data_IF_407845671645
#
_entry.id   IF_407845671645
#
_cell.length_a   1.000
_cell.length_b   1.000
_cell.length_c   1.000
_cell.angle_alpha   90.00
_cell.angle_beta   90.00
_cell.angle_gamma   90.00
#
_symmetry.space_group_name_H-M   'P 1'
#
loop_
_entity.id
_entity.type
_entity.pdbx_description
1 polymer ?
#
# COMPACT_ATOMS: atom_id res chain seq x y z
N UNK A 1 -3.43 -18.16 14.23
CA UNK A 1 -1.92 -18.76 15.11
C UNK A 1 -1.99 -20.24 15.33
N UNK A 2 -1.14 -21.38 15.45
CA UNK A 2 -1.59 -22.03 16.26
C UNK A 2 -0.74 -21.56 17.42
N UNK A 3 -0.79 -22.16 18.62
CA UNK A 3 -0.58 -21.94 20.02
C UNK A 3 0.99 -22.16 20.33
N UNK A 4 1.58 -22.79 19.83
CA UNK A 4 3.03 -23.22 20.09
C UNK A 4 4.30 -22.44 19.27
N UNK A 5 3.35 -21.08 18.51
CA UNK A 5 4.23 -19.97 18.07
C UNK A 5 3.98 -19.05 18.78
N UNK A 6 3.48 -18.84 19.90
CA UNK A 6 3.27 -17.69 20.22
C UNK A 6 4.39 -16.81 21.68
N UNK A 7 5.70 -17.96 21.66
CA UNK A 7 6.67 -18.01 21.87
C UNK A 7 8.02 -17.63 21.28
N UNK A 8 7.96 -17.74 19.84
CA UNK A 8 8.95 -17.57 19.06
C UNK A 8 9.71 -16.20 19.28
N UNK A 9 11.12 -16.21 19.49
CA UNK A 9 12.03 -15.36 20.10
C UNK A 9 12.28 -13.94 18.79
N UNK A 10 11.63 -13.89 17.69
CA UNK A 10 10.86 -13.01 16.72
C UNK A 10 9.80 -11.95 17.04
N UNK A 11 9.09 -12.98 17.93
CA UNK A 11 7.61 -11.87 18.69
C UNK A 11 8.45 -11.17 20.47
N UNK A 12 8.91 -12.32 20.61
CA UNK A 12 10.06 -11.59 22.33
C UNK A 12 11.12 -10.63 22.10
N UNK A 13 11.47 -10.77 20.83
CA UNK A 13 12.35 -9.35 20.39
C UNK A 13 11.78 -8.04 20.44
N UNK A 14 10.86 -7.99 20.04
CA UNK A 14 10.29 -7.29 19.30
C UNK A 14 8.75 -6.71 20.48
N UNK A 15 8.50 -6.73 21.69
CA UNK A 15 7.45 -6.48 22.23
C UNK A 15 8.30 -5.89 23.73
N UNK A 16 9.17 -5.96 23.91
CA UNK A 16 9.93 -5.62 25.64
C UNK A 16 10.90 -6.19 26.02
N UNK A 17 11.89 -5.71 25.10
CA UNK A 17 13.28 -5.99 25.83
C UNK A 17 14.02 -4.69 26.19
N UNK A 18 14.13 -4.19 27.51
CA UNK A 18 15.10 -2.74 26.83
C UNK A 18 16.10 -3.06 25.91
N UNK A 19 15.83 -1.44 25.31
CA UNK A 19 17.33 -1.12 24.45
C UNK A 19 18.05 -2.02 24.67
N UNK A 20 18.92 -2.50 23.47
CA UNK A 20 19.62 -3.33 23.32
C UNK A 20 21.24 -2.04 24.21
N UNK A 21 21.91 -2.69 24.56
CA UNK A 21 23.40 -2.85 24.85
C UNK A 21 23.94 -1.56 24.15
N UNK A 22 24.66 -0.69 23.62
CA UNK A 22 24.72 0.38 22.20
C UNK A 22 25.67 -1.01 21.43
N UNK A 23 25.40 -1.12 20.71
CA UNK A 23 26.02 -2.48 19.79
C UNK A 23 27.15 -1.93 18.98
N UNK A 24 27.77 -0.98 19.65
CA UNK A 24 29.19 -0.33 19.20
C UNK A 24 30.65 -1.15 19.82
N UNK A 25 30.45 -2.61 20.26
CA UNK A 25 31.19 -3.11 20.97
C UNK A 25 31.07 -4.48 20.53
N UNK A 26 30.93 -4.69 19.42
CA UNK A 26 30.16 -6.28 19.38
C UNK A 26 31.47 -6.49 17.80
N UNK A 27 32.39 -7.67 18.39
CA UNK A 27 33.42 -7.71 17.23
C UNK A 27 33.32 -8.31 16.02
N UNK A 28 33.09 -7.58 14.48
CA UNK A 28 32.86 -7.78 13.63
C UNK A 28 33.27 -9.30 13.17
N UNK A 29 34.37 -9.65 13.85
CA UNK A 29 35.06 -10.74 13.41
C UNK A 29 34.21 -12.31 13.96
N UNK A 30 33.52 -12.12 15.62
CA UNK A 30 32.80 -13.24 16.07
C UNK A 30 31.65 -12.84 15.71
N UNK A 31 31.11 -11.44 15.07
CA UNK A 31 29.66 -11.82 14.34
C UNK A 31 29.80 -12.31 13.30
N UNK A 32 30.50 -12.37 12.07
CA UNK A 32 30.76 -13.29 11.20
C UNK A 32 30.97 -14.26 11.39
N UNK A 33 31.49 -15.15 11.85
CA UNK A 33 31.62 -16.40 12.86
C UNK A 33 30.22 -16.86 13.00
N UNK A 34 29.44 -16.37 14.25
CA UNK A 34 28.34 -16.51 14.68
C UNK A 34 27.10 -16.39 13.47
N UNK A 35 26.98 -15.55 13.03
CA UNK A 35 26.10 -15.68 11.21
C UNK A 35 26.47 -17.05 10.43
N UNK A 36 27.49 -17.31 10.05
CA UNK A 36 28.22 -18.36 9.66
C UNK A 36 27.46 -19.62 10.30
N UNK A 37 27.89 -19.82 11.63
CA UNK A 37 27.25 -20.93 12.63
C UNK A 37 25.98 -20.89 12.59
N UNK A 38 24.59 -20.12 12.50
CA UNK A 38 23.71 -19.81 12.39
C UNK A 38 22.95 -20.50 11.07
N UNK A 39 23.71 -20.30 10.22
CA UNK A 39 23.51 -20.86 8.71
C UNK A 39 24.08 -22.00 8.34
N UNK A 40 25.01 -22.65 9.38
CA UNK A 40 25.24 -23.71 9.25
C UNK A 40 24.30 -24.65 9.66
N UNK A 41 24.02 -24.15 10.95
CA UNK A 41 22.82 -24.58 12.22
C UNK A 41 21.41 -24.93 11.04
N UNK A 42 21.19 -24.03 10.10
CA UNK A 42 20.03 -23.75 9.48
C UNK A 42 19.93 -25.14 7.87
N UNK A 43 21.53 -25.00 7.51
CA UNK A 43 21.48 -26.05 6.78
C UNK A 43 21.39 -27.31 6.90
N UNK A 44 21.41 -27.40 8.26
CA UNK A 44 21.63 -29.26 8.62
C UNK A 44 20.19 -29.39 8.90
N UNK A 45 19.76 -28.59 9.62
CA UNK A 45 18.17 -28.78 9.82
C UNK A 45 17.05 -29.04 8.12
N UNK A 46 17.62 -28.31 7.57
CA UNK A 46 17.19 -28.09 5.92
C UNK A 46 17.14 -29.51 5.28
N UNK A 47 19.16 -29.71 5.63
CA UNK A 47 18.94 -31.25 5.03
C UNK A 47 18.30 -32.61 5.74
N UNK A 48 18.73 -32.76 6.94
CA UNK A 48 18.03 -33.72 7.36
C UNK A 48 15.92 -33.51 7.59
N UNK A 49 16.04 -32.67 7.56
CA UNK A 49 14.32 -32.82 7.07
C UNK A 49 14.26 -33.34 5.43
N UNK A 50 14.91 -32.51 4.77
CA UNK A 50 14.99 -32.99 3.37
C UNK A 50 14.93 -34.81 3.27
N UNK A 51 15.91 -35.41 3.85
CA UNK A 51 16.32 -36.56 3.95
C UNK A 51 15.53 -37.61 4.21
N UNK A 52 14.85 -36.90 5.92
CA UNK A 52 13.69 -37.74 6.38
C UNK A 52 11.93 -37.40 5.66
N UNK A 53 12.00 -36.71 4.87
CA UNK A 53 10.70 -36.08 3.91
C UNK A 53 9.89 -36.17 5.39
N UNK A 54 9.87 -35.92 6.07
CA UNK A 54 9.29 -35.38 6.98
C UNK A 54 9.36 -33.97 7.96
N UNK A 55 8.88 -32.75 8.02
CA UNK A 55 9.17 -31.93 8.93
C UNK A 55 8.60 -31.39 10.25
N UNK A 56 8.86 -31.45 11.71
CA UNK A 56 8.23 -30.95 12.72
C UNK A 56 8.24 -30.23 13.01
N UNK A 57 7.75 -29.69 13.90
CA UNK A 57 7.34 -28.41 14.66
C UNK A 57 9.25 -27.60 15.02
N UNK A 58 9.51 -28.65 16.18
CA UNK A 58 10.34 -28.33 16.45
C UNK A 58 11.91 -27.62 15.19
N UNK A 59 11.90 -28.21 14.21
CA UNK A 59 12.78 -27.98 12.94
C UNK A 59 12.26 -26.46 12.54
N UNK A 60 11.35 -26.42 12.53
CA UNK A 60 10.70 -25.45 11.87
C UNK A 60 11.24 -24.20 12.71
N UNK A 61 10.31 -23.95 14.57
CA UNK A 61 11.11 -23.48 15.21
C UNK A 61 12.83 -22.99 15.34
N UNK A 62 13.32 -24.08 15.15
CA UNK A 62 14.94 -23.99 15.19
C UNK A 62 15.76 -23.22 13.97
N UNK A 63 14.94 -23.20 12.71
CA UNK A 63 15.31 -22.52 11.37
C UNK A 63 14.54 -20.98 11.48
N UNK A 64 13.40 -20.43 11.89
CA UNK A 64 13.07 -19.22 12.83
C UNK A 64 14.06 -18.80 13.41
N UNK A 65 14.18 -19.50 14.42
CA UNK A 65 15.50 -19.05 15.62
C UNK A 65 16.75 -18.73 15.00
N UNK A 66 17.05 -19.26 14.34
CA UNK A 66 18.55 -19.13 13.79
C UNK A 66 18.34 -18.29 12.40
N UNK A 67 17.32 -17.85 11.80
CA UNK A 67 16.70 -16.91 10.98
C UNK A 67 16.79 -15.45 11.39
N UNK A 68 16.19 -15.57 12.34
CA UNK A 68 16.22 -14.61 13.47
C UNK A 68 17.53 -13.83 14.01
N UNK A 69 18.41 -14.48 14.37
CA UNK A 69 20.00 -14.28 14.59
C UNK A 69 20.69 -13.97 13.41
N UNK A 70 20.57 -14.25 12.25
CA UNK A 70 21.03 -14.12 11.46
C UNK A 70 20.79 -12.97 10.95
N UNK A 71 19.18 -12.93 10.71
CA UNK A 71 18.92 -10.79 10.79
C UNK A 71 19.76 -9.80 11.51
N UNK A 72 19.57 -10.47 12.67
CA UNK A 72 20.03 -9.25 13.72
C UNK A 72 21.47 -9.12 13.37
N UNK A 73 22.24 -9.84 13.22
CA UNK A 73 23.53 -9.53 12.73
C UNK A 73 23.66 -9.23 11.75
N UNK A 74 22.83 -9.31 10.53
CA UNK A 74 22.93 -8.34 9.43
C UNK A 74 22.36 -6.97 9.50
N UNK A 75 21.41 -6.56 10.02
CA UNK A 75 20.91 -5.45 10.51
C UNK A 75 21.74 -4.91 11.24
N UNK A 76 23.10 -5.50 11.97
CA UNK A 76 24.15 -4.29 12.27
C UNK A 76 25.27 -4.14 11.48
N UNK A 77 25.73 -5.13 10.61
CA UNK A 77 26.48 -5.24 9.48
C UNK A 77 26.02 -3.36 8.69
N UNK A 78 24.71 -3.97 7.99
CA UNK A 78 24.01 -3.29 7.37
C UNK A 78 24.13 -1.39 8.06
N UNK A 79 23.87 -1.40 9.14
CA UNK A 79 23.83 0.06 9.81
C UNK A 79 25.34 0.66 9.64
N UNK A 80 26.31 -0.13 9.83
CA UNK A 80 27.77 0.08 10.33
C UNK A 80 27.84 1.20 8.97
N UNK A 81 27.60 -0.15 7.57
CA UNK A 81 28.26 1.01 6.58
C UNK A 81 27.29 2.29 5.89
N UNK A 82 26.20 2.37 6.24
CA UNK A 82 25.48 3.33 5.80
C UNK A 82 25.48 4.78 6.94
N UNK A 83 26.34 4.24 8.27
CA UNK A 83 26.95 5.38 8.96
C UNK A 83 28.19 5.81 8.68
N UNK A 84 29.31 5.17 7.60
CA UNK A 84 30.30 5.11 7.23
C UNK A 84 30.71 5.98 5.98
N UNK A 85 29.31 5.60 5.23
CA UNK A 85 29.05 6.41 3.96
C UNK A 85 28.61 7.79 4.11
N UNK A 86 28.10 8.40 5.34
CA UNK A 86 27.52 9.57 5.78
C UNK A 86 28.30 10.36 6.27
N UNK A 87 29.96 9.66 7.46
CA UNK A 87 30.68 10.17 7.60
C UNK A 87 32.12 10.71 6.43
N UNK A 88 32.14 9.89 5.32
CA UNK A 88 32.95 10.01 4.62
C UNK A 88 32.40 11.48 3.38
N UNK A 89 31.05 11.53 3.41
CA UNK A 89 30.28 13.19 2.71
C UNK A 89 30.48 14.42 3.57
N UNK A 90 30.34 13.89 5.15
CA UNK A 90 30.41 15.72 5.49
C UNK A 90 32.06 15.64 6.31
N UNK A 91 33.34 15.42 5.86
CA UNK A 91 34.57 15.19 5.55
C UNK A 91 35.40 16.75 5.15
N UNK A 92 34.52 17.65 4.87
CA UNK A 92 35.45 18.56 3.77
C UNK A 92 35.30 19.93 5.00
N UNK A 93 36.50 20.34 5.82
CA UNK A 93 36.41 21.51 6.91
C UNK A 93 37.02 22.72 5.85
N UNK A 94 35.68 23.59 5.90
CA UNK A 94 35.98 24.97 5.65
C UNK A 94 36.94 25.64 6.25
N UNK A 95 38.14 26.06 5.62
CA UNK A 95 38.98 26.94 6.57
C UNK A 95 38.36 28.34 6.44
N UNK A 96 37.97 28.83 7.35
CA UNK A 96 37.84 30.24 7.82
C UNK A 96 39.14 31.08 7.19
N UNK A 97 39.21 31.86 6.19
CA UNK A 97 39.74 33.04 5.91
C UNK A 97 39.49 34.38 6.12
N UNK A 98 40.18 34.68 7.26
CA UNK A 98 39.92 36.03 7.60
C UNK A 98 40.84 36.71 6.93
N UNK A 99 40.59 37.86 5.84
CA UNK A 99 41.25 38.87 4.95
C UNK A 99 40.37 39.86 4.17
N UNK A 100 40.51 41.10 4.95
CA UNK A 100 39.46 41.88 3.99
C UNK A 100 40.85 42.86 3.16
N UNK A 101 39.47 43.25 2.44
CA UNK A 101 39.85 44.66 1.39
C UNK A 101 41.20 45.37 0.73
N UNK A 102 40.71 45.55 -1.01
CA UNK A 102 41.35 45.87 -1.23
C UNK A 102 41.86 46.10 -3.00
N UNK A 103 41.12 46.30 -4.17
CA UNK A 103 41.22 47.31 -5.21
C UNK A 103 42.27 46.66 -6.30
N UNK A 104 41.88 46.68 -7.68
CA UNK A 104 42.16 47.12 -8.88
C UNK A 104 43.17 45.95 -9.76
N UNK A 105 42.28 45.65 -11.13
CA UNK A 105 41.83 46.08 -12.23
C UNK A 105 42.92 45.75 -13.36
N UNK A 106 42.10 44.94 -14.60
CA UNK A 106 42.66 44.71 -15.27
C UNK A 106 44.13 44.35 -16.27
N UNK A 107 44.36 43.47 -16.92
CA UNK A 107 44.56 43.11 -18.18
C UNK A 107 45.26 41.61 -19.25
N UNK A 108 44.47 41.39 -20.13
CA UNK A 108 44.54 40.33 -20.89
C UNK A 108 46.19 40.45 -21.33
N UNK A 109 46.40 38.90 -21.65
CA UNK A 109 47.72 38.05 -22.41
C UNK A 109 47.41 36.80 -22.43
N UNK A 110 47.47 36.37 -24.18
CA UNK A 110 47.44 34.76 -24.42
C UNK A 110 49.05 34.19 -24.42
N UNK A 111 49.12 33.11 -25.21
CA UNK A 111 49.40 31.70 -24.32
C UNK A 111 51.03 30.81 -24.67
N UNK A 112 51.06 29.70 -24.19
CA UNK A 112 51.72 28.58 -24.51
C UNK A 112 53.41 28.71 -24.02
N UNK A 113 54.02 27.32 -24.25
CA UNK A 113 55.31 26.55 -23.90
C UNK A 113 55.90 26.16 -22.67
N UNK A 114 56.48 25.53 -22.60
CA UNK A 114 57.66 25.47 -21.56
C UNK A 114 57.39 23.85 -20.84
N UNK A 115 57.64 22.61 -21.28
CA UNK A 115 58.26 21.64 -20.48
C UNK A 115 59.68 21.42 -19.60
N UNK A 116 59.80 20.90 -18.62
CA UNK A 116 60.40 20.05 -17.20
C UNK A 116 60.75 21.18 -16.01
N UNK A 117 60.89 20.58 -15.04
CA UNK A 117 61.49 19.48 -14.38
C UNK A 117 61.38 19.16 -12.93
N UNK A 118 60.95 17.86 -12.32
CA UNK A 118 61.41 17.32 -11.22
C UNK A 118 60.72 17.60 -9.65
N UNK A 119 60.49 16.83 -9.73
CA UNK A 119 60.40 16.16 -7.71
C UNK A 119 59.89 17.62 -6.61
N UNK A 120 58.54 16.49 -5.47
CA UNK A 120 58.77 16.30 -4.59
C UNK A 120 57.46 15.25 -4.38
N UNK A 121 57.88 14.31 -3.82
CA UNK A 121 56.91 13.16 -2.94
C UNK A 121 56.03 13.57 -2.09
N UNK A 122 55.03 13.46 -2.14
CA UNK A 122 54.32 14.05 -0.76
C UNK A 122 52.71 12.29 -1.16
N UNK A 123 53.39 11.16 -1.47
CA UNK A 123 52.34 9.70 -1.16
C UNK A 123 51.52 9.90 0.03
N UNK A 124 50.40 10.21 -0.16
CA UNK A 124 49.13 9.98 0.82
C UNK A 124 48.54 9.16 0.39
N UNK A 125 48.96 7.38 1.07
CA UNK A 125 48.23 6.85 0.49
C UNK A 125 46.63 6.68 0.49
N UNK A 126 45.67 5.98 -0.62
CA UNK A 126 44.34 5.75 -0.98
C UNK A 126 44.05 4.80 0.69
N UNK A 127 43.48 5.19 1.26
CA UNK A 127 42.68 4.46 2.00
C UNK A 127 42.48 3.00 1.58
N UNK A 128 43.30 2.01 1.99
CA UNK A 128 43.29 0.59 1.48
C UNK A 128 41.96 0.31 2.23
N UNK A 129 41.20 -0.68 1.28
CA UNK A 129 40.04 -1.26 1.81
C UNK A 129 38.94 -0.56 2.53
N UNK A 130 37.44 -0.65 1.59
CA UNK A 130 36.82 -0.58 1.63
C UNK A 130 35.90 -1.35 2.63
N UNK A 131 34.93 -0.80 3.75
CA UNK A 131 34.84 -1.59 5.20
C UNK A 131 34.51 -2.78 4.33
N UNK A 132 34.50 -3.92 5.14
CA UNK A 132 34.15 -5.11 5.06
C UNK A 132 33.02 -5.60 5.29
N UNK A 133 32.42 -6.04 4.54
CA UNK A 133 30.86 -6.61 4.45
C UNK A 133 30.37 -8.11 4.63
N UNK A 134 31.50 -8.71 5.19
CA UNK A 134 31.50 -9.96 4.96
C UNK A 134 30.09 -10.92 5.41
N UNK A 135 29.65 -10.18 6.48
CA UNK A 135 27.92 -10.88 6.36
C UNK A 135 26.88 -10.65 5.34
N UNK A 136 26.93 -9.29 4.99
CA UNK A 136 26.20 -8.87 3.74
C UNK A 136 26.87 -9.96 2.63
N UNK A 137 27.53 -9.71 2.42
CA UNK A 137 28.21 -10.68 1.13
C UNK A 137 28.16 -12.25 1.24
N UNK A 138 28.35 -12.62 2.38
CA UNK A 138 27.78 -13.87 2.28
C UNK A 138 26.44 -14.14 2.21
N UNK A 139 25.63 -13.69 2.77
CA UNK A 139 24.70 -13.81 2.79
C UNK A 139 23.91 -13.40 1.16
N UNK A 140 24.27 -12.81 0.16
CA UNK A 140 24.27 -12.65 -0.81
C UNK A 140 24.66 -13.60 -1.46
N UNK A 141 25.84 -14.12 -0.88
CA UNK A 141 26.41 -15.60 -1.69
C UNK A 141 25.71 -16.45 -1.36
N UNK A 142 25.56 -17.33 -0.14
CA UNK A 142 24.98 -18.14 -0.06
C UNK A 142 23.02 -18.39 -0.48
N UNK A 143 22.61 -17.32 -1.15
CA UNK A 143 21.30 -16.96 -1.21
C UNK A 143 20.42 -17.78 -0.25
N UNK A 144 20.35 -16.90 0.94
CA UNK A 144 20.18 -17.78 2.12
C UNK A 144 18.40 -17.25 2.12
N UNK A 145 18.09 -16.67 1.67
CA UNK A 145 16.26 -16.51 1.80
C UNK A 145 15.57 -17.29 0.83
N UNK A 146 16.65 -17.46 -0.41
CA UNK A 146 16.35 -18.60 -1.63
C UNK A 146 15.59 -19.80 -1.45
N UNK A 147 16.94 -20.16 -0.51
CA UNK A 147 17.28 -21.67 0.34
C UNK A 147 16.06 -21.95 0.82
N UNK A 148 15.72 -20.82 1.94
CA UNK A 148 14.97 -20.61 3.21
C UNK A 148 13.49 -21.00 2.68
N UNK A 149 13.69 -20.54 1.42
CA UNK A 149 12.11 -20.39 0.71
C UNK A 149 11.52 -21.26 0.17
N UNK A 150 12.80 -22.13 -0.07
CA UNK A 150 12.32 -22.86 -1.08
C UNK A 150 12.69 -24.29 -0.47
N UNK A 151 12.87 -24.37 0.83
CA UNK A 151 12.39 -25.67 2.05
C UNK A 151 10.79 -24.57 2.29
N UNK A 152 10.95 -23.54 2.79
CA UNK A 152 9.21 -23.11 3.46
C UNK A 152 8.58 -23.77 2.93
N UNK A 153 8.42 -23.70 1.66
CA UNK A 153 6.99 -24.34 0.59
C UNK A 153 7.04 -25.46 0.71
N UNK A 154 7.93 -26.03 1.31
CA UNK A 154 7.74 -27.85 1.12
C UNK A 154 7.24 -28.07 2.45
N UNK A 155 7.19 -27.54 3.51
CA UNK A 155 7.02 -28.34 4.85
C UNK A 155 5.54 -28.15 4.95
N UNK A 156 4.64 -28.39 4.15
CA UNK A 156 3.05 -28.66 4.77
C UNK A 156 2.52 -27.56 5.40
N UNK A 157 2.13 -28.04 6.63
CA UNK A 157 1.15 -27.36 7.51
C UNK A 157 1.85 -26.10 7.90
N UNK A 158 3.36 -26.02 7.71
CA UNK A 158 3.90 -24.84 8.27
C UNK A 158 3.99 -23.86 7.57
N UNK A 159 3.95 -24.00 6.50
CA UNK A 159 3.97 -22.85 5.04
C UNK A 159 3.91 -21.80 5.77
N UNK A 160 2.86 -21.60 6.28
CA UNK A 160 2.08 -19.55 6.55
C UNK A 160 2.55 -19.67 7.88
N UNK A 161 3.38 -20.32 8.44
CA UNK A 161 4.12 -19.73 9.77
C UNK A 161 5.29 -19.10 8.94
N UNK A 162 6.19 -19.78 8.21
CA UNK A 162 7.30 -19.12 7.53
C UNK A 162 7.01 -18.11 6.76
N UNK A 163 5.96 -18.42 5.88
CA UNK A 163 5.58 -17.02 5.10
C UNK A 163 5.72 -15.95 5.76
N UNK A 164 5.15 -15.98 7.10
CA UNK A 164 4.97 -14.83 7.94
C UNK A 164 6.32 -14.06 8.51
N UNK A 165 7.18 -15.30 8.97
CA UNK A 165 8.87 -15.27 9.26
C UNK A 165 9.40 -14.21 8.26
N UNK A 166 9.32 -14.87 6.99
CA UNK A 166 9.60 -14.51 5.75
C UNK A 166 9.60 -13.05 5.45
N UNK A 167 7.98 -12.71 5.41
CA UNK A 167 7.15 -11.13 5.05
C UNK A 167 7.99 -10.37 5.84
N UNK A 168 8.42 -10.91 7.56
CA UNK A 168 9.00 -9.84 8.66
C UNK A 168 10.53 -9.43 8.40
N UNK A 169 11.24 -10.56 8.07
CA UNK A 169 12.18 -10.19 7.43
C UNK A 169 12.70 -9.55 6.27
N UNK A 170 11.88 -9.70 5.07
CA UNK A 170 11.63 -8.63 4.08
C UNK A 170 11.61 -7.10 4.81
N UNK A 171 10.48 -6.85 4.90
CA UNK A 171 10.12 -5.57 6.04
C UNK A 171 11.19 -5.15 6.73
N UNK A 172 11.72 -6.06 7.67
CA UNK A 172 12.79 -5.39 8.12
C UNK A 172 14.36 -4.74 7.37
N UNK A 173 14.38 -5.59 6.24
CA UNK A 173 15.46 -5.56 5.62
C UNK A 173 15.29 -4.04 4.52
N UNK A 174 13.78 -3.72 4.16
CA UNK A 174 13.38 -2.87 3.66
C UNK A 174 13.51 -1.69 4.73
N UNK A 175 13.02 -1.27 5.93
CA UNK A 175 12.83 -0.56 6.78
C UNK A 175 14.34 0.11 6.75
N UNK A 176 15.21 -1.04 6.66
CA UNK A 176 16.62 -0.53 7.23
C UNK A 176 17.46 0.09 6.26
N UNK A 177 17.56 -0.64 4.86
CA UNK A 177 18.21 -0.42 4.03
C UNK A 177 17.27 0.32 3.04
N UNK A 178 15.75 0.51 2.89
CA UNK A 178 15.07 1.26 1.90
C UNK A 178 15.33 0.80 0.57
N UNK A 179 15.14 1.17 -0.28
CA UNK A 179 14.86 0.57 -1.30
C UNK A 179 16.11 0.20 -2.63
N UNK A 180 17.40 0.37 -1.92
CA UNK A 180 19.00 0.28 -2.45
C UNK A 180 19.36 -1.41 -2.13
N UNK A 181 18.15 -2.01 -1.26
CA UNK A 181 18.63 -3.47 -0.92
C UNK A 181 17.77 -4.06 -2.02
N UNK A 182 17.04 -3.72 -2.61
CA UNK A 182 16.13 -4.56 -3.90
C UNK A 182 16.80 -4.52 -4.92
N UNK A 183 18.03 -3.64 -5.24
CA UNK A 183 18.68 -4.48 -6.70
C UNK A 183 19.29 -5.56 -6.69
N UNK A 184 19.67 -6.40 -5.07
CA UNK A 184 19.91 -7.71 -5.46
C UNK A 184 19.39 -8.29 -5.88
N UNK A 185 20.05 -9.46 -6.57
CA UNK A 185 19.19 -10.16 -7.34
C UNK A 185 18.43 -11.42 -5.91
N UNK A 186 19.63 -11.95 -5.33
CA UNK A 186 19.15 -12.98 -3.85
C UNK A 186 17.97 -12.43 -3.31
N UNK A 187 17.47 -11.32 -2.99
CA UNK A 187 16.58 -10.24 -2.10
C UNK A 187 15.79 -10.35 -2.80
N UNK A 188 15.51 -9.71 -4.42
CA UNK A 188 14.51 -9.18 -5.16
C UNK A 188 13.61 -10.93 -5.57
N UNK A 189 14.85 -11.60 -6.34
CA UNK A 189 13.88 -13.02 -6.64
C UNK A 189 13.02 -13.58 -5.33
N UNK A 190 13.74 -13.64 -4.31
CA UNK A 190 13.07 -14.61 -3.42
C UNK A 190 11.43 -13.98 -2.94
N UNK A 191 11.58 -12.71 -2.67
CA UNK A 191 11.20 -11.95 -2.18
C UNK A 191 9.67 -11.79 -3.35
N UNK A 192 9.56 -11.89 -4.97
CA UNK A 192 8.92 -12.13 -5.70
C UNK A 192 7.92 -12.99 -5.51
N UNK A 193 8.79 -14.59 -5.39
CA UNK A 193 7.80 -16.26 -5.18
C UNK A 193 7.67 -15.63 -4.02
N UNK A 194 8.01 -15.12 -2.76
CA UNK A 194 7.25 -15.16 -1.56
C UNK A 194 6.11 -14.30 -1.67
N UNK A 195 5.89 -13.02 -2.71
CA UNK A 195 4.86 -12.87 -2.79
C UNK A 195 3.56 -13.61 -3.83
N UNK A 196 4.80 -13.90 -4.82
CA UNK A 196 3.25 -14.78 -5.43
C UNK A 196 2.64 -15.88 -4.76
N UNK A 197 3.29 -16.53 -3.94
CA UNK A 197 2.92 -17.49 -3.32
C UNK A 197 1.67 -17.04 -2.13
N UNK A 198 1.46 -15.81 -1.64
CA UNK A 198 0.59 -14.86 -0.95
C UNK A 198 -0.68 -14.70 -1.92
N UNK A 199 -0.27 -15.19 -3.17
CA UNK A 199 -1.55 -14.61 -4.06
C UNK A 199 -3.35 -15.47 -3.83
N UNK A 200 -2.48 -16.74 -2.81
CA UNK A 200 -4.12 -17.52 -2.01
C UNK A 200 -5.04 -17.19 -1.24
N UNK A 201 -5.18 -18.48 -0.28
CA UNK A 201 -6.15 -18.05 0.73
C UNK A 201 -5.03 -18.01 1.71
N UNK A 202 -4.38 -17.00 2.53
CA UNK A 202 -3.88 -17.16 3.53
C UNK A 202 -4.17 -16.95 4.58
N UNK A 203 -3.84 -17.54 5.76
CA UNK A 203 -4.12 -16.57 7.26
C UNK A 203 -4.14 -15.05 7.62
N UNK A 204 -4.74 -14.93 8.66
CA UNK A 204 -5.18 -13.52 9.09
C UNK A 204 -4.22 -12.61 9.31
N UNK A 205 -2.92 -13.05 10.11
CA UNK A 205 -1.59 -12.91 10.74
C UNK A 205 -0.47 -12.65 9.18
N UNK A 206 -0.56 -13.91 8.27
CA UNK A 206 -0.01 -13.08 6.94
C UNK A 206 -0.40 -12.39 6.27
N UNK A 207 -1.84 -11.97 6.28
CA UNK A 207 -2.43 -10.85 5.57
C UNK A 207 -1.93 -9.50 5.58
N UNK A 208 -2.03 -9.41 7.06
CA UNK A 208 -1.58 -8.46 7.75
C UNK A 208 -0.05 -7.84 7.66
N UNK A 209 0.51 -8.82 7.67
CA UNK A 209 2.25 -8.62 7.38
C UNK A 209 2.39 -8.33 5.88
N UNK A 210 1.71 -8.86 4.94
CA UNK A 210 1.77 -9.16 3.38
C UNK A 210 1.23 -7.53 2.95
N UNK A 211 0.14 -6.99 3.15
CA UNK A 211 -0.07 -5.66 3.32
C UNK A 211 0.74 -4.66 3.76
N UNK A 212 1.28 -4.47 4.90
CA UNK A 212 2.80 -3.73 5.35
C UNK A 212 3.80 -4.09 3.97
N UNK A 213 4.20 -5.42 4.11
CA UNK A 213 5.35 -5.20 3.14
C UNK A 213 5.11 -4.22 1.77
N UNK A 214 3.59 -5.03 0.77
CA UNK A 214 3.34 -4.42 0.15
C UNK A 214 3.42 -2.75 0.07
N UNK A 215 2.59 -1.94 0.69
CA UNK A 215 3.20 -0.73 1.40
C UNK A 215 4.37 -0.18 1.32
N UNK A 216 5.14 -0.88 2.05
CA UNK A 216 6.32 -0.33 1.60
C UNK A 216 7.06 -0.60 0.50
N UNK A 217 6.90 -1.19 -0.34
CA UNK A 217 7.26 -1.39 -1.78
C UNK A 217 6.61 -0.61 -2.30
N UNK A 218 5.64 -0.27 -2.01
CA UNK A 218 4.97 0.99 -2.96
C UNK A 218 5.42 2.40 -2.57
N UNK A 219 5.92 2.24 -1.44
CA UNK A 219 7.03 3.83 -1.09
C UNK A 219 8.25 3.66 -1.83
N UNK A 220 8.82 2.26 -1.90
CA UNK A 220 10.12 2.41 -2.08
C UNK A 220 10.54 2.62 -4.07
N UNK A 221 9.03 2.02 -4.38
CA UNK A 221 8.87 2.16 -6.40
C UNK A 221 8.59 3.77 -6.18
N UNK A 222 7.93 4.61 -5.78
CA UNK A 222 7.49 5.88 -5.49
C UNK A 222 9.23 6.61 -5.77
N UNK A 223 10.29 6.16 -4.65
CA UNK A 223 11.36 6.89 -4.70
C UNK A 223 12.62 6.05 -6.01
N UNK A 224 12.56 4.59 -6.24
CA UNK A 224 13.35 4.25 -7.65
C UNK A 224 12.46 3.66 -8.38
N UNK A 225 11.88 4.22 -9.23
CA UNK A 225 11.07 4.22 -10.46
C UNK A 225 11.52 2.88 -10.92
N UNK A 226 12.85 2.47 -11.31
CA UNK A 226 13.83 1.46 -12.12
C UNK A 226 13.34 0.23 -11.46
N UNK A 227 12.95 -0.24 -10.03
CA UNK A 227 12.30 -1.13 -9.84
C UNK A 227 11.26 -1.79 -10.14
N UNK A 228 10.62 -0.62 -10.69
CA UNK A 228 9.26 -1.68 -11.41
C UNK A 228 9.16 -2.86 -12.78
N UNK A 229 10.79 -2.56 -13.33
CA UNK A 229 10.63 -3.68 -13.85
C UNK A 229 11.24 -5.11 -13.42
N UNK A 230 10.87 -5.30 -12.08
CA UNK A 230 10.93 -6.32 -11.08
C UNK A 230 9.83 -6.88 -10.86
N UNK A 231 8.80 -5.92 -10.79
CA UNK A 231 7.56 -6.25 -10.35
C UNK A 231 6.10 -5.71 -11.56
N UNK A 232 6.70 -5.14 -12.66
CA UNK A 232 5.60 -5.04 -13.33
C UNK A 232 6.34 -5.80 -14.49
N UNK A 233 5.68 -7.00 -15.30
CA UNK A 233 6.40 -7.76 -15.70
C UNK A 233 5.54 -7.17 -17.56
N UNK A 234 6.39 -6.12 -18.54
CA UNK A 234 5.92 -6.10 -19.44
C UNK A 234 6.08 -7.77 -20.76
N UNK A 235 4.88 -7.87 -20.63
CA UNK A 235 4.88 -8.32 -22.16
C UNK A 235 5.10 -8.27 -23.58
N UNK A 236 5.48 -8.30 -24.11
CA UNK A 236 6.10 -8.00 -25.41
C UNK A 236 5.08 -9.06 -26.36
N UNK A 237 5.07 -10.40 -25.78
CA UNK A 237 4.56 -11.58 -26.91
C UNK A 237 4.00 -12.79 -25.90
N UNK A 238 3.40 -12.81 -24.78
CA UNK A 238 3.30 -14.21 -23.78
C UNK A 238 2.20 -13.85 -22.71
N UNK A 239 1.28 -12.75 -22.96
CA UNK A 239 0.50 -12.55 -21.73
C UNK A 239 0.28 -10.88 -21.08
N UNK A 240 -0.71 -11.63 -20.56
CA UNK A 240 -1.27 -9.92 -20.10
C UNK A 240 -0.14 -8.96 -19.55
N UNK A 241 0.00 -7.62 -19.76
CA UNK A 241 1.06 -7.26 -18.61
C UNK A 241 0.35 -7.33 -17.27
N UNK A 242 1.34 -7.82 -15.87
CA UNK A 242 1.16 -8.11 -14.30
C UNK A 242 2.00 -6.89 -13.59
N UNK A 243 0.77 -6.57 -12.99
CA UNK A 243 1.63 -5.70 -11.91
C UNK A 243 1.51 -6.23 -10.40
N UNK A 244 2.59 -6.92 -10.11
CA UNK A 244 2.55 -8.17 -9.08
C UNK A 244 1.66 -7.40 -7.70
N UNK A 245 2.60 -6.35 -7.57
CA UNK A 245 1.73 -5.74 -6.01
C UNK A 245 0.38 -4.87 -6.22
N UNK A 246 -0.14 -4.49 -6.90
CA UNK A 246 -1.21 -4.19 -7.60
C UNK A 246 -2.23 -5.39 -7.50
N UNK A 247 -1.97 -5.90 -8.22
CA UNK A 247 -2.64 -7.61 -8.17
C UNK A 247 -2.77 -8.15 -7.11
N UNK A 248 -1.78 -8.06 -5.61
CA UNK A 248 -1.81 -9.04 -4.59
C UNK A 248 -2.75 -8.06 -3.01
N UNK A 249 -3.11 -6.64 -3.73
CA UNK A 249 -3.73 -5.56 -3.10
C UNK A 249 -5.26 -5.11 -3.33
N UNK A 250 -5.39 -5.58 -4.37
CA UNK A 250 -6.44 -5.42 -5.12
C UNK A 250 -7.75 -6.20 -4.20
N UNK A 251 -7.43 -7.38 -3.73
CA UNK A 251 -8.86 -8.23 -3.22
C UNK A 251 -9.26 -7.66 -1.61
N UNK A 252 -7.89 -6.82 -1.24
CA UNK A 252 -8.34 -6.36 -0.16
C UNK A 252 -9.04 -5.09 0.20
N UNK A 253 -9.28 -4.17 -1.04
CA UNK A 253 -9.84 -2.67 -1.30
C UNK A 253 -10.93 -2.49 -0.36
N UNK A 254 -11.89 -3.55 -0.22
CA UNK A 254 -13.36 -3.32 -0.17
C UNK A 254 -12.73 -3.71 1.47
N UNK A 255 -12.16 -4.66 1.91
CA UNK A 255 -11.92 -5.16 3.45
C UNK A 255 -11.64 -3.87 4.51
N UNK A 256 -12.70 -4.90 5.02
CA UNK A 256 -12.83 -3.70 6.76
C UNK A 256 -11.80 -3.85 7.59
N UNK A 257 -11.45 -2.81 8.38
CA UNK A 257 -10.47 -2.86 9.42
C UNK A 257 -8.98 -2.30 9.21
N UNK A 258 -7.86 -2.56 9.81
CA UNK A 258 -6.74 -2.10 9.71
C UNK A 258 -5.55 -2.99 8.36
N UNK A 259 -6.68 -3.85 7.65
CA UNK A 259 -6.07 -4.80 6.46
C UNK A 259 -6.35 -3.74 5.19
N UNK A 260 -7.29 -3.97 5.15
CA UNK A 260 -8.29 -3.30 4.36
C UNK A 260 -7.90 -1.25 4.01
N UNK A 261 -7.51 -1.05 4.83
CA UNK A 261 -6.74 0.43 5.48
C UNK A 261 -5.65 0.25 4.82
N UNK A 262 -4.88 -0.19 5.23
CA UNK A 262 -3.36 -0.22 4.62
C UNK A 262 -3.46 -0.48 3.30
N UNK A 263 -4.18 -1.62 2.15
CA UNK A 263 -4.24 -1.85 1.36
C UNK A 263 -4.78 -0.32 0.86
N UNK A 264 -6.04 0.55 0.88
CA UNK A 264 -5.92 1.11 0.42
C UNK A 264 -4.81 2.24 0.18
N UNK A 265 -4.08 2.76 1.30
CA UNK A 265 -3.22 3.30 1.21
C UNK A 265 -1.90 2.98 1.01
N UNK A 266 -1.68 1.71 0.15
CA UNK A 266 -0.78 1.45 -0.88
C UNK A 266 -1.61 1.40 -2.00
N UNK A 267 -2.78 1.23 -2.37
CA UNK A 267 -3.15 1.80 -3.65
C UNK A 267 -3.09 3.20 -4.32
N UNK A 268 -3.56 3.91 -3.43
CA UNK A 268 -3.48 5.29 -3.46
C UNK A 268 -1.80 5.58 -4.28
N UNK A 269 -0.71 4.86 -2.91
CA UNK A 269 0.74 4.78 -3.69
C UNK A 269 0.36 4.23 -4.98
N UNK A 270 0.70 3.70 -5.37
CA UNK A 270 -0.03 2.62 -6.86
C UNK A 270 -0.65 4.27 -7.76
N UNK A 271 -1.81 4.54 -7.67
CA UNK A 271 -2.12 5.73 -8.29
C UNK A 271 -1.63 6.95 -8.62
N UNK A 272 -0.87 7.41 -7.53
CA UNK A 272 -0.07 8.32 -7.55
C UNK A 272 1.23 7.86 -8.26
N UNK A 273 2.00 6.39 -8.28
CA UNK A 273 2.81 6.34 -9.23
C UNK A 273 2.22 6.38 -10.65
N UNK A 274 1.37 5.52 -10.55
CA UNK A 274 0.71 6.05 -12.01
C UNK A 274 0.84 7.40 -12.96
N UNK A 275 0.72 8.11 -12.21
CA UNK A 275 0.46 10.09 -12.34
C UNK A 275 1.59 10.29 -13.61
N UNK A 276 2.98 9.28 -12.61
CA UNK A 276 4.29 9.62 -13.13
C UNK A 276 4.96 8.68 -14.29
N UNK A 277 4.03 7.92 -14.08
CA UNK A 277 4.41 6.59 -15.13
C UNK A 277 3.20 6.33 -15.94
N UNK A 278 3.14 6.57 -16.86
CA UNK A 278 2.25 6.24 -18.26
C UNK A 278 1.80 4.96 -18.26
N UNK A 279 2.97 3.64 -18.27
CA UNK A 279 2.53 2.60 -18.39
C UNK A 279 1.77 2.06 -17.39
N UNK A 280 2.44 2.34 -16.14
CA UNK A 280 1.58 1.88 -15.02
C UNK A 280 -0.29 2.38 -15.22
N UNK A 281 -0.35 3.88 -15.43
CA UNK A 281 -1.20 4.07 -15.81
C UNK A 281 -2.32 3.45 -16.95
N UNK A 282 -1.81 3.50 -18.02
CA UNK A 282 -2.17 2.75 -18.94
C UNK A 282 -2.48 1.08 -18.43
N UNK A 283 -1.85 0.47 -17.74
CA UNK A 283 -1.97 -0.68 -17.30
C UNK A 283 -3.69 -0.59 -16.52
N UNK A 284 -3.19 -0.06 -15.48
CA UNK A 284 -4.85 0.14 -14.54
C UNK A 284 -5.99 0.35 -15.15
N UNK A 285 -5.74 0.83 -16.35
CA UNK A 285 -7.14 1.66 -16.77
C UNK A 285 -7.69 0.44 -18.01
N UNK A 286 -6.35 -0.15 -19.06
CA UNK A 286 -6.90 -0.79 -19.51
C UNK A 286 -6.67 -2.15 -19.73
N UNK A 287 -5.84 -2.86 -18.76
CA UNK A 287 -5.86 -4.17 -18.65
C UNK A 287 -6.14 -4.74 -17.14
N UNK A 288 -6.55 -3.51 -16.13
CA UNK A 288 -6.93 -4.22 -14.68
C UNK A 288 -8.58 -4.10 -14.58
N UNK A 289 -9.04 -4.81 -13.47
CA UNK A 289 -10.47 -4.49 -13.20
C UNK A 289 -10.56 -3.37 -11.95
N UNK A 290 -9.55 -2.71 -11.90
CA UNK A 290 -9.42 -1.69 -10.55
C UNK A 290 -10.89 -1.05 -10.74
N UNK A 291 -11.00 -0.39 -11.55
CA UNK A 291 -12.56 0.92 -11.49
C UNK A 291 -13.96 0.18 -11.42
N UNK A 292 -14.02 -0.56 -12.41
CA UNK A 292 -15.42 -1.70 -11.94
C UNK A 292 -15.69 -2.24 -10.74
N UNK A 293 -14.18 -2.90 -10.41
CA UNK A 293 -14.11 -3.22 -8.76
C UNK A 293 -14.38 -1.95 -7.75
N UNK A 294 -14.34 -1.14 -7.97
CA UNK A 294 -14.46 -0.04 -6.98
C UNK A 294 -15.89 0.37 -7.00
N UNK A 295 -16.25 0.61 -8.40
CA UNK A 295 -17.95 1.22 -8.79
C UNK A 295 -19.19 -0.26 -8.10
N UNK A 296 -18.52 -1.28 -8.39
CA UNK A 296 -19.11 -2.40 -7.69
C UNK A 296 -19.35 -2.70 -6.52
N UNK A 297 -18.17 -2.49 -5.82
CA UNK A 297 -18.28 -2.64 -4.79
C UNK A 297 -18.75 -1.07 -3.79
N UNK A 298 -18.76 0.14 -4.19
CA UNK A 298 -20.05 0.94 -3.81
C UNK A 298 -21.25 0.65 -3.98
N UNK A 299 -21.66 -0.11 -5.06
CA UNK A 299 -22.76 -0.51 -5.33
C UNK A 299 -23.21 -1.53 -3.98
N UNK A 300 -22.88 -2.50 -3.95
CA UNK A 300 -22.69 -3.59 -3.17
C UNK A 300 -22.71 -2.81 -1.40
N UNK A 301 -21.92 -2.01 -1.18
CA UNK A 301 -22.05 -1.43 0.20
C UNK A 301 -23.05 -0.80 0.11
N UNK A 302 -23.56 0.23 -0.57
CA UNK A 302 -24.90 0.92 -0.84
C UNK A 302 -25.88 0.10 -0.33
N UNK A 303 -25.80 -1.41 -0.93
CA UNK A 303 -27.18 -2.11 -0.90
C UNK A 303 -27.08 -2.63 0.94
N UNK A 304 -26.09 -2.74 1.44
CA UNK A 304 -26.29 -2.69 2.83
C UNK A 304 -26.49 -1.47 4.06
N UNK A 305 -26.55 -0.48 2.86
CA UNK A 305 -27.18 0.41 4.00
C UNK A 305 -28.24 0.37 4.59
N UNK A 306 -28.97 0.78 5.58
CA UNK A 306 -29.98 1.00 6.37
C UNK A 306 -31.39 1.56 5.28
N UNK A 307 -32.05 0.92 4.76
CA UNK A 307 -33.26 1.45 4.14
C UNK A 307 -34.03 2.34 4.61
N UNK A 308 -34.14 2.47 6.10
CA UNK A 308 -34.64 3.84 6.71
C UNK A 308 -34.27 4.08 8.44
N UNK A 309 -33.96 5.69 8.08
CA UNK A 309 -33.09 6.44 9.08
C UNK A 309 -34.23 6.75 10.47
N UNK A 310 -34.07 6.71 11.24
CA UNK A 310 -34.39 7.11 12.94
C UNK A 310 -34.08 8.34 13.24
N UNK A 311 -34.01 9.26 12.24
CA UNK A 311 -33.39 10.88 12.12
C UNK A 311 -34.81 11.34 12.85
N UNK A 312 -34.01 12.56 13.79
CA UNK A 312 -35.59 13.57 14.16
C UNK A 312 -36.20 14.75 13.61
N UNK A 313 -37.41 14.85 13.22
CA UNK A 313 -37.68 15.43 12.16
C UNK A 313 -37.46 16.42 11.88
N UNK A 314 -36.51 16.90 12.57
CA UNK A 314 -35.50 18.41 12.20
C UNK A 314 -34.16 18.08 11.50
N UNK A 315 -33.96 18.04 10.11
CA UNK A 315 -32.70 17.92 9.43
C UNK A 315 -32.37 16.45 9.00
N UNK A 316 -33.65 16.14 8.93
CA UNK A 316 -33.97 14.30 8.21
C UNK A 316 -32.54 14.05 7.29
N UNK A 317 -32.87 14.86 6.37
CA UNK A 317 -32.00 14.61 4.94
C UNK A 317 -30.34 14.72 5.20
N UNK A 318 -30.30 15.33 6.21
CA UNK A 318 -28.66 15.68 6.88
C UNK A 318 -28.21 14.97 7.63
N UNK A 319 -27.52 14.13 7.75
CA UNK A 319 -26.86 12.97 8.68
C UNK A 319 -25.28 13.58 9.44
N UNK A 320 -25.53 13.92 10.68
CA UNK A 320 -24.45 14.55 11.44
C UNK A 320 -23.44 13.30 11.69
N UNK A 321 -22.16 13.42 12.79
CA UNK A 321 -21.09 12.49 12.93
C UNK A 321 -21.38 11.66 14.03
N UNK A 322 -22.27 12.22 14.63
CA UNK A 322 -22.98 11.12 15.58
C UNK A 322 -23.98 10.26 14.55
N UNK A 323 -25.03 10.49 14.18
CA UNK A 323 -25.63 8.93 13.30
C UNK A 323 -24.76 8.41 12.22
N UNK A 324 -22.90 8.41 11.90
CA UNK A 324 -22.80 8.20 11.03
C UNK A 324 -21.47 7.27 11.68
N UNK A 325 -21.27 7.55 13.19
CA UNK A 325 -20.64 6.71 14.03
C UNK A 325 -21.64 5.36 14.41
N UNK A 326 -23.10 5.72 14.64
CA UNK A 326 -24.10 5.13 15.31
C UNK A 326 -24.57 4.06 13.62
N UNK A 327 -23.86 3.81 12.52
CA UNK A 327 -24.01 3.36 11.51
C UNK A 327 -23.37 2.20 10.69
N UNK A 328 -22.72 1.62 11.65
CA UNK A 328 -20.86 0.87 10.82
C UNK A 328 -21.10 0.60 9.51
N UNK A 329 -22.24 0.33 8.64
CA UNK A 329 -22.55 -0.04 7.28
C UNK A 329 -22.13 1.68 6.58
N UNK A 330 -22.30 2.68 6.80
CA UNK A 330 -22.16 3.90 6.76
C UNK A 330 -20.78 4.32 6.81
N UNK A 331 -20.05 4.29 7.86
CA UNK A 331 -18.61 4.07 7.89
C UNK A 331 -18.04 3.57 6.77
N UNK A 332 -17.98 2.32 6.60
CA UNK A 332 -17.73 1.28 4.98
C UNK A 332 -17.79 2.07 3.83
N UNK A 333 -19.31 2.24 3.47
CA UNK A 333 -19.78 2.94 2.16
C UNK A 333 -19.16 4.47 2.19
N UNK A 334 -18.96 5.36 3.45
CA UNK A 334 -17.92 6.77 3.35
C UNK A 334 -16.77 5.95 2.97
N UNK A 335 -15.55 5.26 3.72
CA UNK A 335 -14.15 5.07 3.06
C UNK A 335 -13.93 4.45 1.81
N UNK A 336 -15.05 3.71 1.22
CA UNK A 336 -14.83 3.38 -0.13
C UNK A 336 -15.13 4.84 -1.00
N UNK A 337 -16.30 5.37 -0.65
CA UNK A 337 -16.41 6.84 -1.41
C UNK A 337 -15.03 7.54 -1.22
N UNK A 338 -14.70 7.64 -0.03
CA UNK A 338 -13.63 8.55 0.13
C UNK A 338 -12.35 8.42 -0.73
N UNK A 339 -12.08 6.81 -0.70
CA UNK A 339 -11.16 6.30 -1.47
C UNK A 339 -11.30 6.23 -2.96
N UNK A 340 -12.67 6.31 -3.15
CA UNK A 340 -12.66 6.30 -4.86
C UNK A 340 -12.35 8.00 -5.34
N UNK A 341 -12.91 9.34 -4.29
CA UNK A 341 -12.13 10.83 -4.32
C UNK A 341 -10.87 10.69 -4.30
N UNK A 342 -9.85 9.84 -4.02
CA UNK A 342 -8.75 10.39 -3.20
C UNK A 342 -8.05 9.19 -4.72
N UNK A 343 -8.87 8.60 -5.10
CA UNK A 343 -8.23 8.16 -6.37
C UNK A 343 -8.28 8.81 -7.87
N UNK A 344 -9.58 9.16 -7.46
CA UNK A 344 -9.89 10.37 -8.90
C UNK A 344 -8.56 11.72 -8.77
N UNK A 345 -8.56 12.09 -7.36
CA UNK A 345 -7.18 12.99 -7.00
C UNK A 345 -5.94 12.64 -7.62
N UNK A 346 -5.46 11.23 -7.30
CA UNK A 346 -3.84 11.04 -7.44
C UNK A 346 -3.25 10.40 -8.66
N UNK A 347 -4.26 9.66 -9.41
CA UNK A 347 -4.37 8.84 -10.14
C UNK A 347 -3.66 9.32 -11.58
N UNK A 348 -4.00 8.68 -12.59
CA UNK A 348 -3.44 8.80 -13.84
C UNK A 348 -4.55 9.19 -14.61
N UNK A 349 -4.77 10.22 -15.66
CA UNK A 349 -6.28 11.06 -15.94
C UNK A 349 -6.68 9.75 -17.30
N UNK A 350 -6.09 8.96 -17.26
CA UNK A 350 -7.27 7.70 -18.13
C UNK A 350 -7.79 6.61 -17.35
N UNK A 351 -7.27 6.96 -15.79
CA UNK A 351 -8.32 6.06 -14.77
C UNK A 351 -8.39 6.87 -14.30
N UNK A 352 -8.75 8.10 -13.91
CA UNK A 352 -9.46 9.05 -13.40
C UNK A 352 -10.99 9.00 -13.89
N UNK A 353 -10.77 9.61 -15.05
CA UNK A 353 -12.08 9.30 -16.17
C UNK A 353 -12.86 7.95 -16.80
N UNK A 354 -11.93 6.66 -16.21
CA UNK A 354 -12.69 5.71 -16.36
C UNK A 354 -12.93 5.20 -14.82
N UNK A 355 -12.77 5.33 -13.65
CA UNK A 355 -12.94 5.14 -12.84
C UNK A 355 -14.38 6.10 -12.18
N UNK A 356 -14.60 7.49 -12.82
CA UNK A 356 -15.60 8.82 -12.60
C UNK A 356 -16.67 7.77 -13.96
N UNK A 357 -16.49 6.90 -15.44
CA UNK A 357 -17.66 6.91 -16.03
C UNK A 357 -18.38 5.54 -15.71
N UNK A 358 -17.34 4.64 -14.29
CA UNK A 358 -18.08 3.29 -14.12
C UNK A 358 -18.95 3.62 -12.74
N UNK A 359 -18.72 4.92 -12.05
CA UNK A 359 -19.27 5.19 -10.74
C UNK A 359 -20.66 5.80 -11.09
N UNK A 360 -20.41 6.52 -12.44
CA UNK A 360 -21.84 7.11 -13.00
C UNK A 360 -22.79 5.86 -13.21
N UNK A 361 -22.00 4.88 -14.48
CA UNK A 361 -23.10 4.04 -15.00
C UNK A 361 -23.46 2.89 -14.65
N UNK A 362 -22.55 2.36 -13.24
CA UNK A 362 -22.75 1.36 -12.34
C UNK A 362 -22.92 1.40 -10.76
N UNK A 363 -23.05 2.94 -10.23
CA UNK A 363 -23.26 2.84 -9.27
C UNK A 363 -24.61 4.01 -9.27
N UNK A 364 -24.39 5.67 -10.06
CA UNK A 364 -25.44 6.61 -9.41
C UNK A 364 -26.48 6.37 -10.47
N UNK A 365 -26.60 5.71 -11.76
CA UNK A 365 -27.92 5.91 -12.34
C UNK A 365 -28.46 4.50 -12.25
N UNK A 366 -27.72 3.29 -12.17
CA UNK A 366 -28.38 1.98 -11.64
C UNK A 366 -28.64 1.89 -10.19
N UNK A 367 -28.15 2.21 -9.05
CA UNK A 367 -28.50 2.39 -7.77
C UNK A 367 -28.91 3.30 -6.92
N UNK A 368 -28.87 4.46 -7.16
CA UNK A 368 -28.90 5.77 -6.77
C UNK A 368 -30.07 6.41 -7.65
N UNK A 369 -30.14 6.60 -8.38
CA UNK A 369 -31.18 6.57 -9.55
C UNK A 369 -32.84 5.85 -8.99
N UNK A 370 -33.09 4.71 -9.34
CA UNK A 370 -34.04 4.10 -8.78
C UNK A 370 -34.68 4.28 -7.46
N UNK A 371 -33.75 4.14 -6.37
CA UNK A 371 -33.33 4.05 -5.13
C UNK A 371 -34.31 5.74 -4.83
N UNK A 372 -33.89 7.23 -5.75
CA UNK A 372 -34.47 8.23 -5.47
C UNK A 372 -35.69 8.55 -6.17
N UNK A 373 -35.96 7.59 -7.54
CA UNK A 373 -37.20 7.95 -8.54
C UNK A 373 -38.82 7.04 -7.70
N UNK A 374 -38.40 5.49 -6.55
CA UNK A 374 -39.39 5.30 -5.81
C UNK A 374 -40.57 5.78 -4.99
N UNK A 375 -40.48 7.37 -5.19
CA UNK A 375 -41.27 8.16 -4.42
C UNK A 375 -42.34 9.07 -5.66
N UNK A 376 -42.26 8.43 -6.65
CA UNK A 376 -43.54 8.68 -7.34
C UNK A 376 -44.89 8.06 -7.43
N UNK A 377 -44.53 6.98 -6.92
CA UNK A 377 -45.49 6.19 -6.26
C UNK A 377 -46.08 6.96 -4.66
N UNK A 378 -45.36 8.09 -4.04
CA UNK A 378 -46.07 8.25 -3.05
C UNK A 378 -46.67 9.92 -3.49
N UNK A 379 -46.36 10.11 -4.57
CA UNK A 379 -47.24 11.77 -5.63
C UNK A 379 -48.44 11.25 -6.36
N UNK A 380 -48.60 9.89 -6.28
CA UNK A 380 -50.17 9.28 -6.92
C UNK A 380 -50.90 9.21 -5.94
N UNK A 381 -52.17 10.33 -6.25
CA UNK A 381 -53.64 9.99 -5.14
C UNK A 381 -54.09 9.16 -4.87
N UNK A 382 -53.26 8.13 -3.96
CA UNK A 382 -53.54 7.62 -2.91
C UNK A 382 -54.30 7.63 -1.87
N UNK A 383 -55.79 7.52 -1.84
CA UNK A 383 -56.18 7.86 -0.06
C UNK A 383 -55.58 7.29 0.91
N UNK A 384 -54.29 6.27 0.96
CA UNK A 384 -53.76 5.30 2.10
C UNK A 384 -52.78 5.83 2.87
N UNK A 385 -52.77 7.31 3.41
CA UNK A 385 -51.72 7.54 4.45
C UNK A 385 -50.97 7.24 5.62
N UNK A 386 -51.75 5.90 5.52
CA UNK A 386 -51.10 4.93 6.71
C UNK A 386 -51.07 3.76 7.00
N UNK A 387 -50.80 3.34 5.70
CA UNK A 387 -50.53 2.05 5.48
C UNK A 387 -48.86 1.36 5.77
N UNK A 388 -48.78 0.29 5.86
CA UNK A 388 -46.83 -0.04 6.63
C UNK A 388 -46.17 -0.25 5.38
N UNK A 389 -46.85 -0.42 4.05
CA UNK A 389 -45.99 -0.49 2.49
C UNK A 389 -45.65 0.68 2.49
N UNK A 390 -46.80 1.83 2.68
CA UNK A 390 -46.39 3.68 2.36
C UNK A 390 -45.42 4.06 3.10
N UNK A 391 -45.59 3.63 4.52
CA UNK A 391 -44.20 4.40 5.41
C UNK A 391 -42.93 3.63 4.96
N UNK A 392 -42.91 1.94 4.69
CA UNK A 392 -41.62 1.82 4.50
C UNK A 392 -40.88 2.48 3.32
N UNK A 393 -42.15 3.20 2.15
CA UNK A 393 -41.78 3.69 0.87
C UNK A 393 -40.91 4.94 0.96
N UNK A 394 -41.49 5.35 1.80
CA UNK A 394 -41.48 6.53 2.23
C UNK A 394 -40.13 6.66 3.45
N UNK A 395 -39.56 5.98 4.07
CA UNK A 395 -38.80 5.82 5.04
C UNK A 395 -36.96 5.28 3.96
N UNK A 396 -37.50 4.39 2.61
CA UNK A 396 -36.60 4.23 1.94
C UNK A 396 -36.33 5.75 1.03
N UNK A 397 -36.80 6.40 0.38
CA UNK A 397 -36.81 7.44 -0.29
C UNK A 397 -36.36 8.86 0.75
N UNK A 398 -36.59 8.75 2.04
CA UNK A 398 -36.00 9.48 2.96
C UNK A 398 -34.53 8.95 2.98
N UNK A 399 -34.33 8.17 3.70
CA UNK A 399 -32.84 7.59 3.78
C UNK A 399 -32.32 7.93 2.31
N UNK A 400 -32.73 7.34 1.17
CA UNK A 400 -31.71 7.44 -0.28
C UNK A 400 -31.55 9.31 0.18
N UNK A 401 -32.60 9.93 0.14
CA UNK A 401 -32.01 11.33 -0.17
C UNK A 401 -30.91 11.69 1.40
N UNK A 402 -31.44 11.74 2.19
CA UNK A 402 -30.36 11.83 3.56
C UNK A 402 -28.53 11.39 2.36
N UNK A 403 -28.44 9.75 2.26
CA UNK A 403 -27.65 9.21 1.41
C UNK A 403 -26.59 10.05 0.53
N UNK A 404 -27.36 10.54 -0.40
CA UNK A 404 -27.07 11.65 -1.30
C UNK A 404 -26.29 13.01 -0.92
N UNK A 405 -27.51 13.31 0.08
CA UNK A 405 -26.66 14.96 0.48
C UNK A 405 -25.71 14.47 1.04
N UNK A 406 -24.94 13.54 1.88
CA UNK A 406 -24.06 12.74 2.52
C UNK A 406 -23.02 12.50 1.18
N UNK A 407 -23.30 11.99 0.48
CA UNK A 407 -22.13 11.71 -0.85
C UNK A 407 -21.77 13.27 -1.54
N UNK A 408 -22.90 13.89 -1.58
CA UNK A 408 -22.41 15.17 -2.02
C UNK A 408 -21.77 16.11 -1.32
N UNK A 409 -21.82 15.94 0.32
CA UNK A 409 -20.47 16.86 1.15
C UNK A 409 -19.29 15.89 0.94
N UNK A 410 -19.38 14.47 1.41
CA UNK A 410 -17.71 14.15 1.24
C UNK A 410 -17.33 13.98 -0.31
N UNK A 411 -17.72 14.01 -1.51
CA UNK A 411 -16.92 14.29 -2.79
C UNK A 411 -16.61 15.75 -2.44
N UNK A 412 -15.09 15.60 -2.48
CA UNK A 412 -14.22 16.97 -2.53
C UNK A 412 -13.82 17.22 -4.02
N UNK A 413 -13.35 15.97 -4.97
CA UNK A 413 -13.10 16.27 -6.35
C UNK A 413 -13.61 16.47 -7.20
N UNK A 414 -13.19 17.57 -8.24
CA UNK A 414 -14.07 18.12 -9.38
C UNK A 414 -14.28 17.11 -10.27
N UNK A 415 -13.76 16.30 -10.45
CA UNK A 415 -14.72 15.56 -11.89
C UNK A 415 -15.82 14.50 -11.17
N UNK A 416 -15.10 14.10 -9.85
CA UNK A 416 -16.15 13.34 -9.11
C UNK A 416 -17.60 13.87 -9.02
N UNK A 417 -17.62 15.24 -8.42
CA UNK A 417 -18.62 16.12 -8.08
C UNK A 417 -19.60 17.08 -9.56
N UNK A 418 -18.75 16.92 -10.86
CA UNK A 418 -19.43 17.29 -11.76
C UNK A 418 -19.94 15.73 -12.28
N UNK A 419 -19.85 14.74 -11.96
CA UNK A 419 -20.53 13.52 -12.43
C UNK A 419 -21.42 13.50 -11.28
N UNK A 420 -21.70 13.56 -10.10
CA UNK A 420 -22.78 13.74 -9.13
C UNK A 420 -24.08 14.87 -9.60
N UNK A 421 -23.09 16.17 -10.24
CA UNK A 421 -23.83 17.28 -10.82
C UNK A 421 -24.93 16.98 -12.00
N UNK A 422 -24.01 15.74 -12.92
CA UNK A 422 -24.54 15.68 -14.10
C UNK A 422 -25.68 14.66 -13.61
N UNK A 423 -24.98 13.59 -12.85
CA UNK A 423 -26.38 12.67 -12.32
C UNK A 423 -28.02 13.86 -12.08
N UNK A 424 -27.81 14.47 -11.11
CA UNK A 424 -28.74 15.49 -10.39
C UNK A 424 -29.53 15.91 -11.97
N UNK A 425 -28.64 17.16 -12.39
CA UNK A 425 -29.33 17.68 -13.61
C UNK A 425 -29.86 17.32 -14.96
N UNK A 426 -29.36 16.16 -15.35
CA UNK A 426 -29.79 15.03 -16.66
C UNK A 426 -30.98 14.19 -16.43
N UNK A 427 -31.55 14.51 -17.09
CA UNK A 427 -32.39 13.27 -17.16
C UNK A 427 -32.22 12.09 -17.59
N UNK A 428 -32.45 10.74 -17.66
CA UNK A 428 -32.30 9.93 -18.28
C UNK A 428 -32.88 9.28 -19.40
N UNK A 429 -34.28 10.09 -19.61
CA UNK A 429 -35.26 10.30 -20.60
C UNK A 429 -35.60 11.41 -21.36
N UNK A 430 -36.28 11.46 -22.31
CA UNK A 430 -36.97 12.78 -22.81
C UNK A 430 -37.23 13.84 -21.02
N UNK A 431 -36.74 14.84 -21.02
CA UNK A 431 -37.96 15.61 -20.25
C UNK A 431 -38.91 15.75 -19.35
N UNK A 432 -39.83 15.48 -21.25
CA UNK A 432 -41.03 15.37 -20.45
C UNK A 432 -41.85 14.57 -20.06
N UNK A 433 -40.75 13.03 -19.69
CA UNK A 433 -41.36 11.66 -18.85
C UNK A 433 -40.50 11.42 -17.52
N UNK A 434 -39.65 12.00 -17.43
CA UNK A 434 -39.06 11.69 -16.20
C UNK A 434 -38.05 12.82 -15.45
N UNK A 435 -38.77 13.84 -15.06
CA UNK A 435 -37.95 15.25 -14.41
C UNK A 435 -36.65 14.68 -13.84
N UNK A 436 -35.63 15.68 -14.53
CA UNK A 436 -34.26 15.56 -13.49
C UNK A 436 -34.45 15.11 -12.10
N UNK A 437 -33.58 14.31 -11.25
CA UNK A 437 -33.75 14.05 -9.96
C UNK A 437 -33.88 15.11 -9.05
N UNK A 438 -32.74 16.30 -8.88
CA UNK A 438 -32.81 17.51 -8.46
C UNK A 438 -34.11 18.20 -8.22
N UNK A 439 -35.25 18.00 -9.36
CA UNK A 439 -36.31 18.92 -9.15
C UNK A 439 -37.55 17.85 -8.12
N UNK A 440 -37.28 16.03 -7.81
CA UNK A 440 -37.82 15.47 -7.39
C UNK A 440 -37.27 15.84 -5.59
N UNK A 441 -36.32 15.85 -5.58
CA UNK A 441 -35.37 16.33 -4.08
C UNK A 441 -35.62 17.57 -3.59
N UNK A 442 -35.99 18.87 -4.10
CA UNK A 442 -36.79 20.35 -4.31
C UNK A 442 -38.06 19.77 -3.81
N UNK A 443 -38.34 18.86 -4.43
CA UNK A 443 -40.24 18.87 -4.05
C UNK A 443 -40.34 17.99 -2.23
N UNK A 444 -39.39 17.31 -2.65
CA UNK A 444 -38.91 16.44 -1.19
C UNK A 444 -39.10 17.42 -0.28
N UNK A 445 -38.48 18.04 -0.20
CA UNK A 445 -37.65 19.14 0.77
C UNK A 445 -38.51 20.36 0.90
N UNK A 446 -39.46 20.80 0.49
CA UNK A 446 -40.52 21.35 0.68
C UNK A 446 -42.06 21.12 1.03
N UNK A 447 -42.37 19.46 0.95
CA UNK A 447 -43.02 18.81 1.60
C UNK A 447 -42.82 18.66 2.57
N UNK A 448 -44.11 19.23 3.40
CA UNK A 448 -44.81 19.50 4.69
C UNK A 448 -45.20 17.88 5.62
N UNK A 449 -45.24 17.04 4.61
CA UNK A 449 -45.72 15.64 5.18
C UNK A 449 -44.79 14.48 4.79
N UNK A 450 -43.40 14.79 4.50
CA UNK A 450 -42.54 13.46 5.03
C UNK A 450 -42.28 12.74 6.21
N UNK A 451 -42.83 13.47 7.10
CA UNK A 451 -42.70 12.82 8.28
C UNK A 451 -43.20 13.45 9.50
N UNK A 452 -44.45 13.60 9.31
CA UNK A 452 -45.97 13.86 10.32
C UNK A 452 -46.61 12.25 10.31
#
# INVERSE_FOLDING_TARGET
MTSWLRDSPLRMSLGRRRAPSPLHDVDPAAAFQSFIKHWQQTCDIINRTKLRGQVFADDVTAVINHLAQMVTLLLVDLKQIMAHGARNQNGIPQKSSKGGNGNKVTTIGNPLEGIQEVSSQHSSLPAENPPHTPIFDHFLGEEILDTILTWSLNTGEFVNALKLEQLKVHEQLLSHSKQEILVYKPIIRPLLRLLASCGGCVPVDVEKRLVVLLNQLCVSLMHNHQLLDFFFQFSSDQGPTKFMIFSLLLPFVHREGGIGQQARDALLLCMALSASHTSVGQYIAQHSNFCPVLAAGLSGLYSMLPRSLTVESDGWHRLSMEDIADIPQLQLFLNSLEFCNAVVQVAHPLVRKQLVEFLYQGFLVPVLGPALHQGDAVNGEIQAHNTPVFLSVVGEVVAATAYVELCLRTVTEPELRRVFLAFLLTSANSPAVEPPIITILISRLHSPNTLH
#
